data_IF_570248354612
#
_entry.id   IF_570248354612
#
_cell.length_a   1.000
_cell.length_b   1.000
_cell.length_c   1.000
_cell.angle_alpha   90.00
_cell.angle_beta   90.00
_cell.angle_gamma   90.00
#
_symmetry.space_group_name_H-M   'P 1'
#
loop_
_entity.id
_entity.type
_entity.pdbx_description
1 polymer ?
#
# COMPACT_ATOMS: atom_id res chain seq x y z
N UNK A 1 -24.04 -16.62 71.39
CA UNK A 1 -22.89 -17.80 70.41
C UNK A 1 -23.50 -18.69 69.44
N UNK A 2 -23.31 -18.14 67.71
CA UNK A 2 -23.45 -19.33 67.11
C UNK A 2 -23.03 -18.39 65.98
N UNK A 3 -21.90 -17.96 65.26
CA UNK A 3 -20.93 -18.65 63.84
C UNK A 3 -21.45 -18.18 63.38
N UNK A 4 -21.15 -17.73 62.49
CA UNK A 4 -20.23 -17.24 61.20
C UNK A 4 -20.06 -18.25 60.37
N UNK A 5 -20.65 -18.03 59.11
CA UNK A 5 -20.09 -19.27 58.26
C UNK A 5 -20.31 -18.30 56.83
N UNK A 6 -18.62 -18.12 56.32
CA UNK A 6 -18.81 -17.20 55.33
C UNK A 6 -18.35 -18.77 54.06
N UNK A 7 -18.91 -18.25 52.78
CA UNK A 7 -19.17 -18.95 52.25
C UNK A 7 -17.88 -18.38 50.67
N UNK A 8 -16.89 -19.25 50.42
CA UNK A 8 -16.08 -18.89 49.67
C UNK A 8 -16.76 -18.33 48.39
N UNK A 9 -16.79 -16.93 47.97
CA UNK A 9 -17.21 -16.94 46.73
C UNK A 9 -16.16 -16.83 45.80
N UNK A 10 -16.19 -18.32 44.81
CA UNK A 10 -15.55 -18.87 43.48
C UNK A 10 -15.33 -17.28 42.50
N UNK A 11 -14.63 -16.89 42.13
CA UNK A 11 -14.26 -15.87 41.11
C UNK A 11 -14.30 -16.82 40.10
N UNK A 12 -15.48 -16.91 39.09
CA UNK A 12 -14.93 -17.70 37.69
C UNK A 12 -14.12 -16.66 37.14
N UNK A 13 -12.81 -16.70 36.68
CA UNK A 13 -11.95 -15.48 35.40
C UNK A 13 -12.09 -16.48 34.26
N UNK A 14 -13.39 -15.96 33.36
CA UNK A 14 -13.60 -16.39 32.03
C UNK A 14 -12.79 -15.69 31.04
N UNK A 15 -12.01 -16.45 30.96
CA UNK A 15 -10.81 -16.31 30.25
C UNK A 15 -11.46 -16.51 28.83
N UNK A 16 -11.61 -15.19 27.92
CA UNK A 16 -12.33 -15.36 26.82
C UNK A 16 -10.78 -15.63 26.06
N UNK A 17 -10.60 -16.79 25.64
CA UNK A 17 -9.91 -16.96 24.72
C UNK A 17 -9.75 -16.29 23.43
N UNK A 18 -9.91 -15.26 22.49
CA UNK A 18 -10.03 -14.72 21.64
C UNK A 18 -9.36 -15.76 20.61
N UNK A 19 -9.74 -16.59 19.98
CA UNK A 19 -9.29 -17.53 18.74
C UNK A 19 -9.35 -16.63 17.46
N UNK A 20 -8.23 -16.21 17.19
CA UNK A 20 -8.27 -15.75 15.99
C UNK A 20 -8.19 -16.88 14.92
N UNK A 21 -9.06 -16.60 14.48
CA UNK A 21 -8.72 -18.04 13.14
C UNK A 21 -7.97 -17.54 11.96
N UNK A 22 -6.83 -18.43 12.02
CA UNK A 22 -5.67 -17.88 11.25
C UNK A 22 -6.53 -17.52 9.46
N UNK A 23 -6.46 -16.69 8.97
CA UNK A 23 -6.94 -16.06 7.68
C UNK A 23 -6.82 -16.94 7.08
N UNK A 24 -7.24 -17.87 6.41
CA UNK A 24 -6.50 -19.08 5.30
C UNK A 24 -5.77 -18.20 4.35
N UNK A 25 -4.66 -18.19 4.33
CA UNK A 25 -3.56 -17.70 3.30
C UNK A 25 -3.40 -18.05 1.92
N UNK A 26 -3.73 -17.34 0.94
CA UNK A 26 -3.50 -17.74 0.10
C UNK A 26 -2.34 -18.88 -0.62
N UNK A 27 -2.46 -20.03 -0.62
CA UNK A 27 -1.40 -21.05 -0.94
C UNK A 27 -0.95 -20.57 -2.21
N UNK A 28 -2.15 -20.40 -3.67
CA UNK A 28 -2.47 -20.48 -4.91
C UNK A 28 -2.05 -19.41 -5.76
N UNK A 29 -1.05 -18.87 -6.64
CA UNK A 29 -1.54 -17.74 -7.58
C UNK A 29 -3.02 -17.81 -8.03
N UNK A 30 -3.32 -16.98 -8.38
CA UNK A 30 -5.06 -16.84 -9.01
C UNK A 30 -4.22 -16.32 -10.26
N UNK A 31 -3.44 -15.82 -10.64
CA UNK A 31 -2.80 -15.39 -12.49
C UNK A 31 -1.16 -15.64 -12.55
N UNK A 32 -0.44 -16.93 -12.49
CA UNK A 32 0.61 -17.23 -12.53
C UNK A 32 1.10 -16.12 -13.94
N UNK A 33 2.44 -15.30 -13.38
CA UNK A 33 3.20 -14.51 -14.62
C UNK A 33 2.76 -13.47 -15.50
N UNK A 34 1.53 -13.07 -14.31
CA UNK A 34 1.25 -11.83 -14.76
C UNK A 34 1.74 -10.30 -15.11
N UNK A 35 2.66 -10.48 -14.24
CA UNK A 35 3.77 -9.58 -13.94
C UNK A 35 5.22 -9.76 -14.95
N UNK A 36 5.07 -10.63 -15.92
CA UNK A 36 6.19 -10.94 -16.65
C UNK A 36 6.77 -9.77 -17.25
N UNK A 37 5.67 -9.00 -17.88
CA UNK A 37 5.58 -7.99 -18.79
C UNK A 37 6.64 -6.69 -17.93
N UNK A 38 6.64 -6.88 -16.83
CA UNK A 38 6.92 -5.28 -15.65
C UNK A 38 7.78 -5.79 -14.68
N UNK A 39 8.62 -7.14 -15.06
CA UNK A 39 9.96 -7.14 -14.54
C UNK A 39 11.09 -6.76 -14.89
N UNK A 40 10.99 -5.49 -15.77
CA UNK A 40 12.07 -4.96 -17.11
C UNK A 40 11.46 -4.30 -17.74
N UNK A 41 10.61 -3.16 -17.77
CA UNK A 41 9.51 -1.97 -17.96
C UNK A 41 10.78 -1.16 -18.57
N UNK A 42 10.31 -0.58 -19.48
CA UNK A 42 10.63 0.96 -20.04
C UNK A 42 9.98 2.03 -19.77
N UNK A 43 10.93 2.71 -18.37
CA UNK A 43 9.95 3.65 -17.59
C UNK A 43 8.68 4.48 -18.79
N UNK A 44 9.90 4.99 -19.69
CA UNK A 44 9.62 6.33 -20.86
C UNK A 44 8.58 5.61 -22.09
N UNK A 45 8.89 4.73 -21.99
CA UNK A 45 7.48 4.16 -23.10
C UNK A 45 6.24 3.71 -21.71
N UNK A 46 6.61 3.68 -21.07
CA UNK A 46 4.98 3.93 -19.59
C UNK A 46 4.54 5.12 -19.66
N UNK A 47 5.33 5.79 -19.28
CA UNK A 47 5.12 7.26 -19.15
C UNK A 47 3.83 7.68 -20.32
N UNK A 48 4.66 7.14 -21.23
CA UNK A 48 4.20 7.64 -22.74
C UNK A 48 2.68 7.22 -22.79
N UNK A 49 2.36 5.88 -22.31
CA UNK A 49 1.04 4.94 -22.47
C UNK A 49 -0.10 5.84 -20.92
N UNK A 50 0.77 5.71 -19.73
CA UNK A 50 0.01 5.89 -18.96
C UNK A 50 -0.61 7.13 -18.46
N UNK A 51 0.41 8.53 -18.95
CA UNK A 51 0.14 9.73 -18.48
C UNK A 51 -0.34 10.70 -19.36
N UNK A 52 -1.45 10.15 -20.34
CA UNK A 52 -2.49 10.40 -21.58
C UNK A 52 -3.26 11.03 -21.22
N UNK A 53 -3.82 12.06 -21.99
CA UNK A 53 -5.29 12.75 -21.43
C UNK A 53 -6.65 11.70 -22.23
N UNK A 54 -5.85 11.05 -22.70
CA UNK A 54 -7.40 9.76 -23.34
C UNK A 54 -7.59 8.82 -22.59
N UNK A 55 -6.32 8.42 -21.38
CA UNK A 55 -6.30 7.65 -20.34
C UNK A 55 -7.25 8.44 -19.07
N UNK A 56 -8.52 7.91 -19.03
CA UNK A 56 -9.51 8.62 -17.34
C UNK A 56 -8.83 8.64 -16.19
N UNK A 57 -8.06 7.61 -15.71
CA UNK A 57 -7.06 7.80 -14.70
C UNK A 57 -6.31 8.66 -14.69
N UNK A 58 -5.86 9.35 -15.53
CA UNK A 58 -4.69 10.34 -16.31
C UNK A 58 -5.43 11.80 -16.22
N UNK A 59 -6.80 11.70 -16.82
CA UNK A 59 -7.43 13.19 -17.18
C UNK A 59 -8.49 13.58 -16.01
N UNK A 60 -8.48 12.40 -14.84
CA UNK A 60 -8.72 12.94 -13.68
C UNK A 60 -8.40 12.65 -12.79
N UNK A 61 -6.71 12.49 -13.06
CA UNK A 61 -6.09 12.20 -11.54
C UNK A 61 -6.32 13.79 -10.41
N UNK A 62 -6.58 14.58 -10.62
CA UNK A 62 -6.39 15.54 -9.35
C UNK A 62 -8.21 15.51 -8.96
N UNK A 63 -8.95 15.04 -9.62
CA UNK A 63 -9.89 14.46 -8.98
C UNK A 63 -9.91 13.53 -7.98
N UNK A 64 -9.46 12.70 -8.24
CA UNK A 64 -8.94 11.00 -7.85
C UNK A 64 -8.02 11.93 -6.43
N UNK A 65 -6.98 12.60 -6.56
CA UNK A 65 -6.35 13.51 -5.50
C UNK A 65 -7.35 13.59 -4.47
N UNK A 66 -8.01 14.65 -4.51
CA UNK A 66 -8.39 15.45 -4.24
C UNK A 66 -10.20 14.36 -2.91
N UNK A 67 -10.18 13.45 -3.76
CA UNK A 67 -11.54 12.11 -3.52
C UNK A 67 -10.96 11.83 -2.40
N UNK A 68 -9.68 11.41 -2.66
CA UNK A 68 -8.52 9.99 -1.03
C UNK A 68 -8.82 11.38 0.16
N UNK A 69 -8.81 12.90 0.27
CA UNK A 69 -9.03 13.22 1.05
C UNK A 69 -7.50 13.23 2.48
N UNK A 70 -6.31 13.39 1.79
CA UNK A 70 -5.51 13.30 2.45
C UNK A 70 -4.82 14.73 3.56
N UNK A 71 -4.56 14.56 4.58
CA UNK A 71 -4.04 15.24 5.50
C UNK A 71 -2.60 15.51 5.53
N UNK A 72 -2.09 16.79 5.86
CA UNK A 72 -0.88 17.40 5.88
C UNK A 72 0.05 16.06 6.21
N UNK A 73 0.34 14.85 7.68
CA UNK A 73 0.68 14.05 7.93
C UNK A 73 1.11 13.11 7.65
N UNK A 74 -0.02 12.26 6.96
CA UNK A 74 -0.51 11.29 6.25
C UNK A 74 0.92 10.46 5.61
N UNK A 75 1.16 9.28 5.96
CA UNK A 75 1.68 8.33 5.27
C UNK A 75 0.89 7.67 4.24
N UNK A 76 1.40 7.95 3.02
CA UNK A 76 0.50 7.05 1.99
C UNK A 76 1.30 6.07 0.90
N UNK A 77 1.09 4.94 0.98
CA UNK A 77 1.97 3.96 0.19
C UNK A 77 0.94 3.66 -1.29
N UNK A 78 1.73 4.02 -2.30
CA UNK A 78 1.38 3.92 -3.57
C UNK A 78 1.74 2.65 -4.08
N UNK A 79 0.85 1.52 -4.23
CA UNK A 79 0.89 0.28 -4.91
C UNK A 79 0.84 0.00 -5.56
N UNK A 80 2.44 -0.56 -6.31
CA UNK A 80 1.85 -0.63 -8.03
C UNK A 80 2.35 0.38 -8.70
N UNK A 81 3.18 1.25 -7.86
CA UNK A 81 3.46 2.99 -8.88
C UNK A 81 3.64 3.35 -9.84
N UNK A 82 4.30 2.24 -10.08
CA UNK A 82 4.59 2.27 -11.84
C UNK A 82 5.31 3.34 -12.03
N UNK A 83 4.73 4.20 -13.21
CA UNK A 83 5.52 5.19 -13.40
C UNK A 83 5.84 6.92 -12.41
N UNK A 84 4.78 6.73 -11.61
CA UNK A 84 5.23 7.19 -10.39
C UNK A 84 3.96 8.56 -10.41
N UNK A 85 2.86 8.57 -11.57
CA UNK A 85 2.07 9.50 -11.85
C UNK A 85 1.53 10.24 -10.16
N UNK A 86 0.74 9.09 -9.21
CA UNK A 86 0.07 9.48 -8.09
C UNK A 86 1.19 9.71 -7.46
N UNK A 87 2.08 8.86 -7.20
CA UNK A 87 3.44 9.41 -6.24
C UNK A 87 3.59 10.51 -6.11
N UNK A 88 4.02 11.45 -7.30
CA UNK A 88 4.25 12.47 -7.42
C UNK A 88 3.39 13.58 -7.06
N UNK A 89 2.29 13.07 -7.52
CA UNK A 89 0.78 14.10 -6.49
C UNK A 89 0.57 14.32 -5.47
N UNK A 90 0.81 13.09 -4.80
CA UNK A 90 0.94 13.07 -3.37
C UNK A 90 1.60 13.24 -2.42
N UNK A 91 3.48 13.15 -2.93
CA UNK A 91 4.27 13.83 -2.60
C UNK A 91 4.34 15.45 -2.21
N UNK A 92 3.99 16.30 -3.84
CA UNK A 92 3.30 17.54 -3.07
C UNK A 92 2.43 18.19 -2.80
N UNK A 93 1.26 17.28 -2.73
CA UNK A 93 0.35 17.29 -2.29
C UNK A 93 0.59 17.34 -0.51
N UNK A 94 1.28 16.38 0.10
CA UNK A 94 1.35 16.07 1.43
C UNK A 94 3.06 16.81 1.97
N UNK A 95 3.95 17.40 1.30
CA UNK A 95 4.95 18.25 1.30
C UNK A 95 4.95 19.47 2.49
N UNK A 96 5.40 19.73 3.45
CA UNK A 96 6.37 19.32 4.33
C UNK A 96 6.17 18.63 4.87
N UNK A 97 4.56 17.83 5.43
CA UNK A 97 4.47 16.98 7.04
C UNK A 97 4.68 15.50 6.16
N UNK A 98 4.14 15.68 5.60
CA UNK A 98 3.72 14.24 5.23
C UNK A 98 4.62 13.36 3.76
N UNK A 99 4.62 11.80 4.18
CA UNK A 99 5.43 11.32 2.62
C UNK A 99 4.57 10.28 1.93
N UNK A 100 5.23 9.94 1.05
CA UNK A 100 4.61 9.09 -0.08
C UNK A 100 5.69 7.67 0.14
N UNK A 101 5.80 6.24 0.18
CA UNK A 101 5.75 5.36 -0.33
C UNK A 101 5.51 5.12 -1.29
N UNK A 102 6.56 4.52 -2.33
CA UNK A 102 6.06 3.96 -3.70
C UNK A 102 6.49 2.91 -4.01
N UNK A 103 5.86 1.70 -3.63
CA UNK A 103 5.77 0.43 -3.56
C UNK A 103 5.68 -0.29 -5.10
N UNK A 104 6.79 -0.85 -5.63
CA UNK A 104 6.50 -1.44 -6.85
C UNK A 104 7.70 -2.77 -7.07
N UNK A 105 7.20 -3.76 -8.12
CA UNK A 105 7.67 -5.45 -8.28
C UNK A 105 9.10 -4.59 -9.29
N UNK A 106 8.99 -3.77 -10.41
CA UNK A 106 10.21 -3.43 -11.07
C UNK A 106 10.61 -1.90 -10.41
N UNK A 107 12.51 -2.71 -10.05
CA UNK A 107 13.05 -1.89 -9.62
C UNK A 107 13.60 -0.63 -10.76
N UNK A 108 13.45 -0.58 -11.98
CA UNK A 108 13.38 0.08 -13.03
C UNK A 108 12.30 1.53 -12.69
N UNK A 109 11.51 1.14 -12.36
CA UNK A 109 10.20 2.15 -12.05
C UNK A 109 10.72 2.63 -10.99
N UNK A 110 10.85 2.04 -9.63
CA UNK A 110 11.32 3.00 -8.59
C UNK A 110 12.45 3.99 -8.58
N UNK A 111 13.44 3.20 -9.70
CA UNK A 111 14.39 4.10 -9.87
C UNK A 111 14.11 5.35 -10.97
N UNK A 112 13.46 5.47 -11.54
CA UNK A 112 12.42 6.06 -12.89
C UNK A 112 11.72 7.58 -11.60
N UNK A 113 11.18 6.84 -10.52
CA UNK A 113 10.22 7.92 -9.23
C UNK A 113 11.22 8.48 -8.87
N UNK A 114 12.57 7.96 -8.04
CA UNK A 114 13.68 8.86 -7.39
C UNK A 114 13.96 10.02 -8.22
N UNK A 115 14.36 9.52 -9.62
CA UNK A 115 14.93 10.38 -10.39
C UNK A 115 13.78 11.65 -10.95
N UNK A 116 12.77 11.01 -11.29
CA UNK A 116 11.42 12.31 -11.37
C UNK A 116 11.09 13.22 -10.19
N UNK A 117 10.97 12.51 -9.00
CA UNK A 117 10.76 13.31 -7.68
C UNK A 117 11.67 14.46 -7.47
N UNK A 118 13.18 13.63 -7.45
CA UNK A 118 14.36 15.01 -7.10
C UNK A 118 14.59 15.65 -8.16
N UNK A 119 13.95 15.66 -9.55
CA UNK A 119 14.08 16.51 -10.47
C UNK A 119 12.83 17.73 -9.97
N UNK A 120 12.09 17.34 -9.31
CA UNK A 120 10.72 18.37 -9.27
C UNK A 120 11.13 18.80 -7.46
N UNK A 121 11.96 18.52 -6.88
CA UNK A 121 12.21 19.03 -5.52
C UNK A 121 11.34 18.03 -4.73
N UNK A 122 10.65 17.00 -5.18
CA UNK A 122 9.87 16.60 -4.34
C UNK A 122 10.97 15.70 -2.98
N UNK A 123 11.12 15.89 -1.84
CA UNK A 123 11.75 14.87 -0.60
C UNK A 123 11.30 14.40 0.22
N UNK A 124 10.06 14.01 0.21
CA UNK A 124 9.15 13.47 1.14
C UNK A 124 8.98 12.13 0.32
N UNK A 125 9.41 11.27 -0.36
CA UNK A 125 9.53 9.75 -1.39
C UNK A 125 10.12 9.01 -0.80
N UNK A 126 9.85 7.87 -0.63
CA UNK A 126 10.51 6.73 -0.41
C UNK A 126 10.22 5.60 -1.28
N UNK A 127 11.48 4.84 -1.90
CA UNK A 127 10.75 3.89 -2.85
C UNK A 127 11.01 2.63 -2.11
N UNK A 128 10.16 1.23 -2.20
CA UNK A 128 10.39 0.15 -1.67
C UNK A 128 9.83 -0.81 -2.85
N UNK A 129 10.87 -2.26 -2.87
CA UNK A 129 10.09 -3.08 -3.87
C UNK A 129 9.90 -3.87 -3.20
N UNK A 130 8.97 -4.50 -3.47
CA UNK A 130 7.93 -5.64 -3.27
C UNK A 130 8.40 -7.04 -3.91
N UNK A 131 7.56 -7.76 -3.27
CA UNK A 131 7.50 -9.32 -4.08
C UNK A 131 6.30 -9.68 -5.18
N UNK A 132 6.03 -10.76 -5.22
CA UNK A 132 5.01 -11.20 -5.86
C UNK A 132 3.47 -11.37 -4.64
N UNK A 133 4.03 -11.87 -3.69
CA UNK A 133 2.82 -11.99 -2.24
C UNK A 133 3.04 -11.27 -1.37
N UNK A 134 4.16 -9.75 -1.34
CA UNK A 134 3.78 -9.02 -0.46
C UNK A 134 4.24 -7.62 -0.95
N UNK A 135 3.43 -6.90 -0.38
CA UNK A 135 4.40 -5.10 -0.45
C UNK A 135 5.14 -4.75 0.33
N UNK A 136 6.04 -5.26 1.03
CA UNK A 136 6.95 -5.45 2.19
C UNK A 136 6.83 -4.32 2.75
N UNK A 137 6.04 -3.67 3.27
CA UNK A 137 5.47 -2.71 4.16
C UNK A 137 5.61 -2.91 5.22
N UNK A 138 6.20 -2.24 6.23
CA UNK A 138 6.39 -2.76 7.76
C UNK A 138 4.53 -2.52 8.61
N UNK A 139 4.19 -3.01 9.14
CA UNK A 139 2.56 -3.19 9.93
C UNK A 139 2.91 -2.06 10.90
N UNK A 140 1.98 -1.70 10.54
CA UNK A 140 1.01 -0.39 11.05
C UNK A 140 1.89 0.93 10.73
N UNK A 141 2.67 1.13 9.46
CA UNK A 141 3.24 2.19 8.76
C UNK A 141 2.84 3.46 7.81
N UNK A 142 1.53 3.19 7.73
CA UNK A 142 0.64 3.55 6.11
C UNK A 142 -0.54 4.29 7.01
N UNK A 143 -0.58 5.44 6.44
CA UNK A 143 -2.41 6.35 6.71
C UNK A 143 -3.37 5.64 5.74
N UNK A 144 -2.68 5.24 4.78
CA UNK A 144 -3.63 5.48 3.16
C UNK A 144 -2.54 4.35 2.43
N UNK A 145 -3.46 3.36 2.41
CA UNK A 145 -2.71 2.69 1.14
C UNK A 145 -3.60 3.06 -0.09
N UNK A 146 -3.05 3.36 -1.36
CA UNK A 146 -3.45 3.71 -2.67
C UNK A 146 -3.34 2.73 -3.77
N UNK A 147 -4.35 2.01 -4.36
CA UNK A 147 -4.00 0.99 -5.39
C UNK A 147 -4.77 1.53 -6.76
N UNK A 148 -4.20 1.86 -8.14
CA UNK A 148 -4.33 1.97 -9.73
C UNK A 148 -4.01 1.51 -10.46
N UNK A 149 -5.27 1.14 -11.07
CA UNK A 149 -4.93 0.33 -12.05
C UNK A 149 -3.64 -1.12 -12.31
N UNK A 150 -3.94 -1.70 -10.76
CA UNK A 150 -3.00 -2.51 -10.08
C UNK A 150 -3.65 -4.14 -9.61
N UNK A 151 -4.62 -3.62 -8.71
CA UNK A 151 -5.16 -4.90 -7.87
C UNK A 151 -5.09 -6.39 -8.79
N UNK A 152 -5.25 -6.19 -10.22
CA UNK A 152 -5.59 -7.24 -11.23
C UNK A 152 -4.35 -7.73 -11.42
N UNK A 153 -3.00 -7.23 -11.18
CA UNK A 153 -1.81 -7.56 -10.64
C UNK A 153 -1.13 -8.59 -9.97
N UNK A 154 -2.06 -8.34 -8.85
CA UNK A 154 -1.62 -9.37 -7.68
C UNK A 154 -2.09 -10.47 -7.94
N UNK A 155 -0.53 -11.34 -7.69
CA UNK A 155 -0.61 -13.03 -8.01
C UNK A 155 -1.51 -13.83 -6.49
N UNK A 156 -1.35 -13.00 -5.31
CA UNK A 156 -1.80 -13.35 -4.39
C UNK A 156 -2.33 -12.18 -3.66
N UNK A 157 -3.45 -11.96 -3.73
CA UNK A 157 -4.14 -10.68 -3.33
C UNK A 157 -4.26 -10.54 -2.08
N UNK A 158 -4.45 -11.42 -1.07
CA UNK A 158 -4.96 -11.84 0.51
C UNK A 158 -3.53 -11.34 0.87
N UNK A 159 -2.25 -12.44 0.48
CA UNK A 159 -1.27 -12.26 1.39
C UNK A 159 -0.73 -10.95 1.00
N UNK A 160 -0.79 -9.99 -0.41
CA UNK A 160 -0.22 -8.63 -0.54
C UNK A 160 -0.81 -7.94 0.40
N UNK A 161 -2.00 -8.04 0.49
CA UNK A 161 -3.24 -7.03 1.20
C UNK A 161 -3.22 -7.09 3.07
N UNK A 162 -1.90 -8.43 3.66
CA UNK A 162 -1.56 -8.34 4.99
C UNK A 162 -0.16 -7.98 5.32
N UNK A 163 -0.26 -7.23 5.95
CA UNK A 163 1.02 -6.76 6.51
C UNK A 163 1.74 -7.79 7.75
#
# INVERSE_FOLDING_TARGET
MTSLVSRPALLLMVVIASLHEPVSAQEKSVRPGINDSFRDPDPKQFTERFEIESREVFAKREEILKAIGLKPADVVADVGAGTGLFTRLFAAKLAPEGRVIAVDIAKKFLDHIEVTCRERNLRNVDTLLCTDDSTQLPANSVDVAFICDTYHHFEFPQKTMTP
#
